data_IF_855565594440
#
_entry.id   IF_855565594440
#
_cell.length_a   1.000
_cell.length_b   1.000
_cell.length_c   1.000
_cell.angle_alpha   90.00
_cell.angle_beta   90.00
_cell.angle_gamma   90.00
#
_symmetry.space_group_name_H-M   'P 1'
#
loop_
_entity.id
_entity.type
_entity.pdbx_description
1 polymer ?
#
# COMPACT_ATOMS: atom_id res chain seq x y z
N UNK A 1 18.85 19.23 -40.90
CA UNK A 1 18.72 20.52 -39.65
C UNK A 1 19.02 19.58 -37.98
N UNK A 2 20.04 19.54 -37.40
CA UNK A 2 19.57 18.58 -35.83
C UNK A 2 19.44 19.82 -34.87
N UNK A 3 17.94 19.13 -33.98
CA UNK A 3 17.60 20.06 -33.22
C UNK A 3 17.89 18.95 -31.77
N UNK A 4 18.28 20.27 -30.73
CA UNK A 4 17.74 19.27 -29.23
C UNK A 4 16.67 20.47 -28.62
N UNK A 5 15.88 20.26 -27.81
CA UNK A 5 14.45 20.55 -26.83
C UNK A 5 14.96 19.90 -25.45
N UNK A 6 15.48 20.32 -24.53
CA UNK A 6 15.74 21.79 -24.33
C UNK A 6 17.03 22.23 -25.08
N UNK A 7 16.96 23.73 -25.27
CA UNK A 7 18.62 24.39 -25.38
C UNK A 7 19.47 24.27 -24.89
N UNK A 8 20.56 24.57 -24.85
CA UNK A 8 21.86 24.60 -24.33
C UNK A 8 21.36 26.05 -22.74
N UNK A 9 22.08 25.45 -21.82
CA UNK A 9 21.65 26.22 -20.56
C UNK A 9 20.09 26.61 -20.12
N UNK A 10 19.13 25.85 -20.49
CA UNK A 10 18.01 25.78 -20.16
C UNK A 10 17.58 25.41 -18.55
N UNK A 11 16.84 25.99 -18.07
CA UNK A 11 16.42 25.67 -16.69
C UNK A 11 15.51 25.29 -16.52
N UNK A 12 14.74 24.97 -14.77
CA UNK A 12 13.59 24.68 -15.01
C UNK A 12 12.61 23.79 -15.97
N UNK A 13 13.29 22.79 -16.31
CA UNK A 13 12.65 21.83 -17.62
C UNK A 13 11.93 20.77 -17.30
N UNK A 14 10.80 20.77 -17.76
CA UNK A 14 9.82 19.82 -17.52
C UNK A 14 10.16 18.46 -17.47
N UNK A 15 10.29 17.34 -17.13
CA UNK A 15 10.46 16.17 -16.85
C UNK A 15 10.48 15.10 -18.17
N UNK A 16 9.43 15.56 -18.89
CA UNK A 16 8.98 15.30 -20.54
C UNK A 16 9.17 15.69 -21.43
N UNK A 17 9.96 16.96 -21.37
CA UNK A 17 10.37 17.83 -22.27
C UNK A 17 11.34 17.53 -23.26
N UNK A 18 12.32 16.79 -22.94
CA UNK A 18 13.43 15.82 -23.80
C UNK A 18 13.00 15.49 -25.23
N UNK A 19 13.34 16.08 -26.21
CA UNK A 19 13.24 15.58 -27.54
C UNK A 19 14.56 15.95 -28.19
N UNK A 20 15.00 15.17 -29.02
CA UNK A 20 15.83 15.07 -30.25
C UNK A 20 15.83 14.96 -31.40
N UNK A 21 15.80 15.81 -32.47
CA UNK A 21 15.23 15.57 -33.87
C UNK A 21 16.22 15.88 -34.57
N UNK A 22 15.90 15.59 -35.98
CA UNK A 22 17.14 15.62 -37.66
C UNK A 22 16.01 16.10 -38.39
N UNK A 23 15.87 17.37 -39.02
CA UNK A 23 15.13 17.41 -40.41
C UNK A 23 15.88 17.04 -41.65
N UNK A 24 15.70 16.36 -42.85
CA UNK A 24 16.34 15.58 -43.98
C UNK A 24 17.46 14.53 -43.31
N UNK A 25 17.65 14.77 -42.52
CA UNK A 25 18.46 12.77 -42.36
C UNK A 25 18.33 12.11 -41.33
N UNK A 26 18.91 11.39 -40.72
CA UNK A 26 18.68 10.60 -39.79
C UNK A 26 19.65 10.46 -38.48
N UNK A 27 19.42 10.06 -37.27
CA UNK A 27 20.21 10.31 -36.13
C UNK A 27 20.53 8.48 -36.42
N UNK A 28 22.53 8.88 -35.93
CA UNK A 28 23.39 8.19 -36.33
C UNK A 28 23.22 7.81 -34.69
N UNK A 29 23.67 8.37 -33.69
CA UNK A 29 23.81 8.79 -32.39
C UNK A 29 23.01 9.52 -31.33
N UNK A 30 22.80 9.27 -30.73
CA UNK A 30 22.34 10.08 -29.49
C UNK A 30 22.61 9.56 -27.80
N UNK A 31 23.27 10.25 -27.66
CA UNK A 31 23.94 10.08 -25.99
C UNK A 31 23.38 11.05 -24.99
N UNK A 32 22.38 10.39 -23.70
CA UNK A 32 22.18 11.25 -22.66
C UNK A 32 22.29 10.86 -21.41
N UNK A 33 22.84 12.20 -20.63
CA UNK A 33 23.50 11.66 -19.53
C UNK A 33 23.63 12.71 -18.23
N UNK A 34 23.03 11.83 -16.83
CA UNK A 34 23.01 12.84 -15.91
C UNK A 34 24.36 13.56 -15.39
N UNK A 35 24.07 14.06 -14.31
CA UNK A 35 25.07 14.68 -13.80
C UNK A 35 25.86 13.82 -13.21
N UNK A 36 25.91 12.42 -12.96
CA UNK A 36 26.93 11.39 -12.45
C UNK A 36 27.40 10.71 -13.29
N UNK A 37 27.08 11.29 -14.79
CA UNK A 37 27.54 10.69 -15.99
C UNK A 37 26.89 9.29 -16.44
N UNK A 38 25.80 8.95 -15.62
CA UNK A 38 25.28 7.57 -15.89
C UNK A 38 23.83 7.76 -17.34
N UNK A 39 23.97 7.04 -18.11
CA UNK A 39 23.59 6.81 -19.43
C UNK A 39 21.70 6.71 -19.27
N UNK A 40 21.34 8.16 -19.90
CA UNK A 40 19.65 7.54 -20.02
C UNK A 40 19.22 7.04 -21.15
N UNK A 41 18.41 5.55 -20.98
CA UNK A 41 17.48 5.12 -21.95
C UNK A 41 16.70 5.46 -22.76
N UNK A 42 16.82 5.77 -24.10
CA UNK A 42 15.73 5.77 -24.47
C UNK A 42 16.07 5.47 -26.28
N UNK A 43 15.09 5.58 -27.40
CA UNK A 43 14.99 4.89 -28.79
C UNK A 43 14.57 6.12 -29.71
N UNK A 44 15.12 5.50 -30.65
CA UNK A 44 14.95 6.77 -32.01
C UNK A 44 13.58 6.05 -32.88
N UNK A 45 12.85 6.81 -33.12
CA UNK A 45 11.88 6.45 -34.46
C UNK A 45 12.48 5.55 -35.17
N UNK A 46 11.58 4.76 -35.80
CA UNK A 46 11.84 3.78 -36.66
C UNK A 46 12.47 4.34 -38.25
N UNK A 47 12.18 5.67 -38.32
CA UNK A 47 12.49 6.50 -39.72
C UNK A 47 13.81 7.23 -39.33
N UNK A 48 14.58 7.05 -37.85
CA UNK A 48 15.22 7.97 -37.15
C UNK A 48 15.04 9.03 -37.30
N UNK A 49 13.82 9.95 -37.68
CA UNK A 49 14.00 11.16 -37.28
C UNK A 49 14.10 11.75 -36.15
N UNK A 50 13.71 11.06 -34.86
CA UNK A 50 13.44 11.70 -33.63
C UNK A 50 13.99 10.75 -32.22
N UNK A 51 14.56 11.22 -31.68
CA UNK A 51 14.55 10.68 -30.54
C UNK A 51 13.91 10.93 -29.41
N UNK A 52 13.46 9.54 -28.24
CA UNK A 52 13.10 10.46 -26.76
C UNK A 52 13.83 9.18 -25.90
N UNK A 53 13.15 10.07 -24.29
CA UNK A 53 13.98 8.56 -23.55
C UNK A 53 12.58 7.95 -23.22
N UNK A 54 13.47 6.78 -22.99
CA UNK A 54 12.08 5.46 -22.25
C UNK A 54 11.27 6.07 -21.09
N UNK A 55 11.72 6.86 -20.36
CA UNK A 55 11.03 7.33 -18.93
C UNK A 55 11.30 8.81 -18.99
N UNK A 56 10.12 9.53 -18.05
CA UNK A 56 10.54 10.92 -17.92
C UNK A 56 11.73 11.39 -17.37
N UNK A 57 12.49 12.34 -17.27
CA UNK A 57 13.50 12.73 -16.59
C UNK A 57 13.45 12.93 -15.48
N UNK A 58 14.61 12.41 -14.35
CA UNK A 58 14.30 12.85 -13.38
C UNK A 58 14.46 14.44 -12.77
N UNK A 59 13.71 15.18 -11.53
CA UNK A 59 13.47 16.22 -11.29
C UNK A 59 14.82 17.08 -11.00
N UNK A 60 15.38 17.98 -10.49
CA UNK A 60 16.32 18.55 -10.37
C UNK A 60 17.69 18.05 -10.43
N UNK A 61 17.98 17.87 -12.20
CA UNK A 61 19.09 16.86 -12.09
C UNK A 61 19.60 17.64 -13.38
N UNK A 62 20.37 17.69 -13.56
CA UNK A 62 21.00 18.32 -14.69
C UNK A 62 21.47 17.40 -15.73
N UNK A 63 21.33 16.89 -16.87
CA UNK A 63 21.48 16.55 -18.25
C UNK A 63 22.53 17.15 -19.07
N UNK A 64 23.17 16.40 -19.98
CA UNK A 64 24.25 16.53 -21.24
C UNK A 64 23.40 15.60 -22.17
N UNK A 65 22.93 16.15 -23.47
CA UNK A 65 23.00 15.57 -24.50
C UNK A 65 23.85 15.55 -25.91
N UNK A 66 24.23 14.61 -26.77
CA UNK A 66 24.99 14.68 -27.86
C UNK A 66 24.20 13.61 -28.48
N UNK A 67 24.31 14.73 -29.51
CA UNK A 67 23.70 13.79 -31.24
C UNK A 67 24.15 14.43 -32.24
N UNK A 68 24.29 13.21 -32.95
CA UNK A 68 24.89 12.78 -34.19
C UNK A 68 23.77 12.70 -35.20
N UNK A 69 23.60 13.15 -36.56
CA UNK A 69 22.95 12.63 -37.87
C UNK A 69 24.27 12.75 -38.85
N UNK A 70 23.06 12.06 -40.17
CA UNK A 70 23.56 12.11 -41.51
C UNK A 70 22.82 12.34 -42.25
N UNK A 71 22.94 13.02 -43.18
CA UNK A 71 21.77 13.22 -44.19
C UNK A 71 22.06 11.52 -45.89
N UNK A 72 21.49 11.77 -46.32
CA UNK A 72 20.89 10.74 -47.57
C UNK A 72 22.60 10.77 -48.40
N UNK A 73 23.68 12.05 -48.53
CA UNK A 73 24.17 12.37 -49.02
C UNK A 73 25.84 12.02 -48.27
N UNK A 74 25.62 11.73 -47.02
CA UNK A 74 26.48 11.24 -45.97
C UNK A 74 27.38 12.89 -44.94
N UNK A 75 26.46 13.86 -45.33
CA UNK A 75 27.27 15.06 -44.46
C UNK A 75 26.86 14.95 -43.28
N UNK A 76 27.50 14.98 -42.29
CA UNK A 76 27.42 14.82 -41.08
C UNK A 76 27.11 16.21 -40.19
N UNK A 77 26.15 16.27 -39.12
CA UNK A 77 26.10 16.85 -38.10
C UNK A 77 26.06 17.09 -37.05
N UNK A 78 26.62 17.53 -35.61
CA UNK A 78 26.46 17.11 -34.45
C UNK A 78 26.08 18.32 -33.79
N UNK A 79 25.01 17.80 -32.33
CA UNK A 79 24.61 18.92 -31.48
C UNK A 79 24.87 18.83 -30.35
N UNK A 80 25.02 19.73 -29.01
CA UNK A 80 24.87 19.16 -27.86
C UNK A 80 24.06 20.13 -26.81
N UNK A 81 23.92 20.07 -26.31
CA UNK A 81 22.82 20.64 -25.11
C UNK A 81 23.32 20.55 -23.28
N UNK A 82 23.34 20.94 -22.26
CA UNK A 82 23.17 20.69 -21.21
C UNK A 82 21.67 21.32 -20.62
N UNK A 83 21.17 21.37 -19.87
CA UNK A 83 20.41 22.09 -19.54
C UNK A 83 20.25 21.11 -17.70
N UNK A 84 19.06 21.74 -16.77
CA UNK A 84 18.52 21.32 -15.59
C UNK A 84 17.39 21.09 -15.68
N UNK A 85 16.78 19.92 -14.94
CA UNK A 85 15.23 20.03 -15.08
C UNK A 85 14.57 21.06 -13.79
N UNK A 86 13.11 20.98 -13.52
CA UNK A 86 12.58 21.58 -12.87
C UNK A 86 12.92 21.15 -10.90
N UNK A 87 13.49 22.03 -10.27
CA UNK A 87 13.23 21.69 -8.54
C UNK A 87 11.80 21.74 -7.75
N UNK A 88 11.67 20.52 -7.83
CA UNK A 88 10.02 20.49 -7.03
C UNK A 88 10.18 21.68 -6.06
N UNK A 89 9.06 22.45 -5.83
CA UNK A 89 8.39 23.38 -4.92
C UNK A 89 8.71 22.33 -3.55
N UNK A 90 7.94 21.32 -3.44
CA UNK A 90 7.89 20.23 -1.97
C UNK A 90 8.35 18.95 -2.49
N UNK A 91 8.44 17.90 -1.78
CA UNK A 91 8.05 16.59 -1.77
C UNK A 91 7.19 16.42 -1.21
N UNK A 92 6.40 14.86 -1.41
CA UNK A 92 5.60 14.96 -0.40
C UNK A 92 5.94 12.93 -0.57
N UNK A 93 6.68 12.65 1.05
CA UNK A 93 7.00 10.81 0.83
C UNK A 93 5.62 10.11 1.74
N UNK A 94 5.32 9.37 0.77
CA UNK A 94 4.36 8.29 0.93
C UNK A 94 5.21 7.35 2.08
N UNK A 95 3.61 7.01 3.38
CA UNK A 95 4.07 6.30 4.19
C UNK A 95 3.20 4.96 4.19
N UNK A 96 3.84 4.18 4.63
CA UNK A 96 2.82 2.31 4.00
C UNK A 96 2.87 2.20 5.43
N UNK A 97 1.89 0.77 5.08
CA UNK A 97 1.97 0.14 6.23
C UNK A 97 2.88 -1.65 6.59
N UNK A 98 3.44 -1.59 4.93
CA UNK A 98 4.75 -2.25 5.32
C UNK A 98 5.99 -2.86 6.01
N UNK A 99 6.65 -3.33 6.19
CA UNK A 99 8.06 -3.25 6.16
C UNK A 99 9.62 -4.17 5.66
N UNK A 100 10.71 -3.69 5.28
CA UNK A 100 11.13 -4.47 4.56
C UNK A 100 11.87 -5.95 4.91
N UNK A 101 11.32 -7.05 4.64
CA UNK A 101 11.55 -8.21 4.52
C UNK A 101 10.47 -8.74 5.29
N UNK A 102 9.73 -8.23 5.88
CA UNK A 102 8.52 -8.79 7.17
C UNK A 102 7.52 -9.89 6.10
N UNK A 103 6.82 -10.64 7.01
CA UNK A 103 5.81 -11.57 6.43
C UNK A 103 4.66 -11.33 6.88
N UNK A 104 3.38 -11.39 6.41
CA UNK A 104 2.03 -11.05 6.12
C UNK A 104 1.10 -12.26 5.94
N UNK A 105 -0.14 -11.89 6.53
CA UNK A 105 -1.01 -13.23 6.16
C UNK A 105 -1.68 -13.08 5.11
N UNK A 106 -2.43 -13.40 4.48
CA UNK A 106 -3.25 -13.75 3.38
C UNK A 106 -3.85 -13.07 2.57
N UNK A 107 -4.68 -11.87 3.58
CA UNK A 107 -5.52 -11.01 3.69
C UNK A 107 -5.08 -9.64 3.53
N UNK A 108 -3.72 -9.53 3.71
CA UNK A 108 -2.67 -8.58 3.85
C UNK A 108 -3.00 -7.38 2.67
N UNK A 109 -3.85 -5.94 2.47
CA UNK A 109 -3.34 -5.06 1.90
C UNK A 109 -2.62 -3.78 1.66
N UNK A 110 -1.55 -3.89 1.02
CA UNK A 110 -0.96 -2.31 0.96
C UNK A 110 -1.04 -1.44 1.35
N UNK A 111 -1.05 -0.72 2.08
CA UNK A 111 -1.88 0.69 2.08
C UNK A 111 -1.16 1.99 2.43
N UNK A 112 -0.73 2.57 1.34
CA UNK A 112 0.02 3.70 0.98
C UNK A 112 -0.62 5.06 1.31
N UNK A 113 -0.03 6.14 2.33
CA UNK A 113 -0.80 7.16 2.95
C UNK A 113 0.16 8.29 2.21
N UNK A 114 -0.61 9.48 2.38
CA UNK A 114 0.27 10.79 1.65
C UNK A 114 -0.39 11.67 2.60
N UNK A 115 0.78 12.51 2.90
CA UNK A 115 0.76 13.78 3.77
C UNK A 115 0.13 14.56 3.11
N UNK A 116 -0.07 14.67 1.79
CA UNK A 116 -0.92 15.38 0.62
C UNK A 116 -1.36 15.11 -0.02
N UNK A 117 -2.82 16.22 -0.10
CA UNK A 117 -3.66 15.34 -1.16
C UNK A 117 -3.13 15.45 -2.74
N UNK A 118 -3.27 13.86 -3.27
CA UNK A 118 -2.87 13.57 -4.82
C UNK A 118 -4.12 13.98 -5.58
N UNK A 119 -3.64 14.58 -6.43
CA UNK A 119 -4.16 15.18 -7.55
C UNK A 119 -3.88 14.00 -9.01
N UNK A 120 -2.71 13.53 -9.39
CA UNK A 120 -2.21 13.23 -10.35
C UNK A 120 -2.09 11.59 -10.06
N UNK A 121 -3.36 11.21 -9.57
CA UNK A 121 -4.03 9.55 -8.79
C UNK A 121 -3.49 8.44 -9.86
N UNK A 122 -4.08 9.00 -10.65
CA UNK A 122 -3.35 7.55 -11.86
C UNK A 122 -1.56 7.22 -12.26
N UNK A 123 -0.94 8.56 -12.25
CA UNK A 123 0.28 8.67 -12.70
C UNK A 123 1.13 8.04 -11.38
N UNK A 124 0.65 8.69 -10.03
CA UNK A 124 0.91 7.94 -8.67
C UNK A 124 0.85 6.09 -8.45
N UNK A 125 -0.26 6.10 -9.21
CA UNK A 125 -0.68 4.38 -8.79
C UNK A 125 0.00 3.52 -10.19
N UNK A 126 0.65 3.60 -10.86
CA UNK A 126 1.48 3.49 -11.72
C UNK A 126 2.75 3.42 -11.39
N UNK A 127 3.36 4.57 -10.46
CA UNK A 127 4.58 4.79 -9.71
C UNK A 127 4.85 3.48 -8.93
N UNK A 128 3.51 2.71 -8.77
CA UNK A 128 3.60 1.73 -7.64
C UNK A 128 3.25 0.45 -8.00
N UNK A 129 4.62 -0.13 -8.49
CA UNK A 129 4.09 -1.54 -9.21
C UNK A 129 4.68 -2.63 -8.23
N UNK A 130 4.30 -3.86 -8.49
CA UNK A 130 4.65 -5.12 -7.52
C UNK A 130 5.54 -6.18 -8.70
N UNK A 131 6.33 -6.23 -8.08
CA UNK A 131 6.87 -8.10 -8.62
C UNK A 131 6.83 -9.05 -7.89
N UNK A 132 6.08 -10.57 -8.45
CA UNK A 132 5.61 -11.61 -7.40
C UNK A 132 5.92 -12.63 -8.48
N UNK A 133 6.65 -13.32 -7.54
CA UNK A 133 7.17 -15.01 -7.90
C UNK A 133 6.44 -15.74 -8.19
N UNK A 134 5.09 -15.32 -8.82
CA UNK A 134 3.74 -16.32 -8.59
C UNK A 134 3.05 -15.18 -9.81
N UNK A 135 3.14 -14.56 -10.08
CA UNK A 135 2.38 -14.12 -11.29
C UNK A 135 1.38 -13.00 -10.75
N UNK A 136 0.56 -12.78 -9.74
CA UNK A 136 0.03 -12.39 -8.79
C UNK A 136 -0.28 -10.99 -9.35
N UNK A 137 -1.33 -10.70 -9.85
CA UNK A 137 -2.01 -9.30 -10.28
C UNK A 137 -2.34 -8.62 -9.23
N UNK A 138 -1.95 -6.80 -8.77
CA UNK A 138 -2.22 -6.13 -7.80
C UNK A 138 -2.76 -5.04 -8.49
N UNK A 139 -4.10 -4.33 -7.99
CA UNK A 139 -4.59 -3.14 -8.28
C UNK A 139 -4.63 -2.30 -6.84
N UNK A 140 -4.30 -1.17 -7.41
CA UNK A 140 -4.98 -0.03 -6.75
C UNK A 140 -5.92 0.41 -6.43
N UNK A 141 -6.92 0.75 -4.88
CA UNK A 141 -8.22 1.16 -5.32
C UNK A 141 -7.90 2.96 -4.05
N UNK A 142 -8.21 4.35 -4.10
CA UNK A 142 -8.37 5.47 -3.87
C UNK A 142 -9.25 5.42 -3.08
N UNK A 143 -9.12 5.55 -1.54
CA UNK A 143 -9.66 6.08 -0.85
C UNK A 143 -9.69 7.43 -0.24
N UNK A 144 -10.61 8.83 -0.63
CA UNK A 144 -10.35 9.71 -1.03
C UNK A 144 -8.82 10.47 -1.35
N UNK A 145 -8.60 11.25 -1.48
CA UNK A 145 -7.12 11.93 -2.57
C UNK A 145 -5.70 11.49 -1.30
N UNK A 146 -5.96 10.79 -0.42
CA UNK A 146 -4.48 10.65 0.35
C UNK A 146 -4.35 9.30 0.85
N UNK A 147 -5.46 8.16 0.64
CA UNK A 147 -4.47 6.79 0.47
C UNK A 147 -5.13 5.98 -0.30
N UNK A 148 -4.18 5.66 -0.97
CA UNK A 148 -4.16 4.27 -1.82
C UNK A 148 -3.98 2.75 -1.79
N UNK A 149 -4.90 2.18 -1.71
CA UNK A 149 -4.68 0.54 -0.56
C UNK A 149 -4.46 -0.17 -2.22
N UNK A 150 -3.47 -1.43 -2.04
CA UNK A 150 -3.69 -2.22 -2.99
C UNK A 150 -3.20 -3.56 -2.86
N UNK A 151 -4.82 -4.67 -3.75
CA UNK A 151 -4.32 -5.66 -3.27
C UNK A 151 -4.49 -6.88 -4.46
N UNK A 152 -4.38 -7.89 -4.40
CA UNK A 152 -5.27 -9.13 -5.72
C UNK A 152 -6.59 -9.30 -5.71
N UNK A 153 -7.06 -9.46 -6.12
CA UNK A 153 -8.85 -9.97 -6.56
C UNK A 153 -8.88 -11.00 -5.34
N UNK A 154 -8.14 -12.04 -5.05
CA UNK A 154 -8.38 -12.56 -4.25
C UNK A 154 -7.49 -12.76 -3.04
N UNK A 155 -7.76 -13.41 -2.19
CA UNK A 155 -6.48 -13.46 -0.79
C UNK A 155 -5.15 -14.08 -1.92
N UNK A 156 -3.82 -13.79 -1.32
CA UNK A 156 -2.48 -14.09 -1.28
C UNK A 156 -2.28 -15.24 -1.41
N UNK A 157 -1.65 -15.48 -2.07
CA UNK A 157 -1.14 -17.52 -2.05
C UNK A 157 -0.20 -17.66 -1.38
N UNK A 158 -0.41 -18.15 -0.36
CA UNK A 158 0.59 -18.49 0.50
C UNK A 158 1.82 -18.66 0.16
N UNK A 159 3.14 -18.42 0.55
CA UNK A 159 4.46 -18.33 0.19
C UNK A 159 4.93 -17.49 -0.81
N UNK A 160 4.12 -16.59 -1.62
CA UNK A 160 4.26 -15.31 -2.20
C UNK A 160 5.38 -14.62 -2.18
N UNK A 161 6.25 -14.85 -2.54
CA UNK A 161 7.75 -13.58 -2.77
C UNK A 161 7.18 -11.86 -3.48
N UNK A 162 6.87 -11.35 -2.81
CA UNK A 162 6.30 -9.77 -3.72
C UNK A 162 7.80 -8.61 -2.64
N UNK A 163 7.82 -7.83 -4.40
CA UNK A 163 8.66 -6.91 -4.11
C UNK A 163 7.75 -5.66 -4.43
N UNK A 164 7.31 -4.39 -3.53
CA UNK A 164 7.19 -3.43 -4.39
C UNK A 164 8.33 -2.12 -4.22
N UNK A 165 7.53 -1.75 -6.06
CA UNK A 165 8.75 -1.27 -6.24
C UNK A 165 8.04 0.62 -6.23
N UNK A 166 8.26 1.57 -5.45
CA UNK A 166 8.13 2.57 -5.47
C UNK A 166 9.06 3.43 -6.38
N UNK A 167 8.59 4.27 -7.69
CA UNK A 167 9.29 5.00 -8.58
C UNK A 167 8.61 6.47 -8.69
N UNK A 168 8.63 6.88 -7.82
CA UNK A 168 7.72 8.34 -7.09
C UNK A 168 8.58 9.25 -7.42
N UNK A 169 10.25 9.44 -7.36
CA UNK A 169 10.99 10.64 -7.04
C UNK A 169 10.45 11.85 -7.77
N UNK A 170 10.38 11.11 -9.41
CA UNK A 170 10.08 12.25 -10.45
C UNK A 170 8.48 12.21 -11.16
N UNK A 171 7.28 11.77 -9.69
CA UNK A 171 6.04 11.74 -9.81
C UNK A 171 5.53 12.62 -9.63
N UNK A 172 4.88 14.11 -10.27
CA UNK A 172 4.25 15.19 -9.86
C UNK A 172 2.30 14.38 -9.27
N UNK A 173 2.68 14.49 -7.87
CA UNK A 173 1.74 13.74 -7.59
C UNK A 173 0.53 15.15 -7.35
N UNK A 174 0.66 16.17 -7.19
CA UNK A 174 -0.44 17.36 -7.49
C UNK A 174 0.79 18.55 -8.12
N UNK A 175 0.31 20.16 -8.50
CA UNK A 175 1.16 20.40 -9.00
C UNK A 175 2.30 21.94 -7.80
N UNK A 176 3.06 20.98 -8.56
CA UNK A 176 4.90 21.73 -8.08
C UNK A 176 4.88 20.35 -6.86
N UNK A 177 4.44 19.50 -6.14
CA UNK A 177 4.52 18.31 -5.32
C UNK A 177 5.10 16.96 -5.79
N UNK A 178 5.81 16.64 -5.86
CA UNK A 178 6.64 15.16 -6.51
C UNK A 178 6.73 14.28 -4.62
N UNK A 179 6.79 13.06 -5.03
CA UNK A 179 6.91 11.88 -4.19
C UNK A 179 8.51 11.81 -3.46
N UNK A 180 9.39 12.37 -4.03
CA UNK A 180 10.58 12.35 -3.35
C UNK A 180 11.10 10.80 -3.30
N UNK A 181 10.18 9.90 -3.68
CA UNK A 181 11.29 8.86 -3.22
C UNK A 181 10.91 7.69 -4.55
N UNK A 182 12.11 7.29 -4.63
CA UNK A 182 12.46 5.42 -5.16
C UNK A 182 12.79 4.60 -4.12
N UNK A 183 11.92 3.10 -4.26
CA UNK A 183 12.55 2.40 -2.98
C UNK A 183 11.93 0.96 -3.72
N UNK A 184 12.65 0.42 -2.51
CA UNK A 184 12.15 -1.48 -3.62
C UNK A 184 12.02 -1.47 -1.91
N UNK A 185 10.70 -2.42 -1.46
CA UNK A 185 10.27 -2.98 -0.70
C UNK A 185 9.75 -4.36 -0.68
N UNK A 186 10.81 -5.38 0.03
CA UNK A 186 10.23 -6.72 -0.23
C UNK A 186 9.38 -7.53 0.98
N UNK A 187 8.98 -8.22 0.98
CA UNK A 187 8.45 -9.15 2.06
C UNK A 187 7.60 -9.63 1.53
N UNK A 188 7.00 -11.17 2.71
CA UNK A 188 6.78 -12.46 1.85
C UNK A 188 5.11 -12.74 2.89
N UNK A 189 4.67 -13.50 1.70
CA UNK A 189 2.81 -13.44 2.38
C UNK A 189 3.82 -15.00 2.99
N UNK A 190 2.96 -15.39 4.25
CA UNK A 190 2.89 -16.26 5.20
C UNK A 190 1.62 -17.47 4.92
N UNK A 191 1.80 -18.16 6.25
CA UNK A 191 0.58 -18.88 6.02
C UNK A 191 -1.11 -18.69 5.95
N UNK A 192 -1.77 -19.64 5.33
CA UNK A 192 -3.15 -18.99 5.34
C UNK A 192 -3.90 -18.93 6.67
N UNK A 193 -4.19 -18.39 7.29
CA UNK A 193 -5.30 -17.98 8.29
C UNK A 193 -6.69 -17.41 8.26
N UNK A 194 -7.44 -17.86 8.32
CA UNK A 194 -8.45 -17.25 8.31
C UNK A 194 -9.80 -17.43 9.57
N UNK A 195 -9.99 -16.44 9.77
CA UNK A 195 -10.86 -16.16 11.28
C UNK A 195 -11.97 -15.93 11.51
N UNK A 196 -13.05 -16.96 11.26
CA UNK A 196 -14.78 -16.40 10.96
C UNK A 196 -15.53 -16.53 13.05
N UNK A 197 -15.99 -15.04 12.89
CA UNK A 197 -16.44 -14.74 14.22
C UNK A 197 -18.04 -14.68 13.72
N UNK A 198 -18.86 -15.93 14.60
CA UNK A 198 -20.28 -15.92 14.60
C UNK A 198 -20.71 -14.91 15.76
N UNK A 199 -21.04 -14.33 15.92
CA UNK A 199 -22.23 -13.32 16.78
C UNK A 199 -23.35 -13.83 17.15
N UNK A 200 -23.69 -14.86 16.70
CA UNK A 200 -25.17 -15.15 17.18
C UNK A 200 -24.06 -16.81 17.54
N UNK A 201 -23.75 -17.69 17.46
CA UNK A 201 -22.75 -18.40 18.37
C UNK A 201 -21.96 -18.64 19.31
N UNK A 202 -21.61 -17.02 19.13
CA UNK A 202 -20.39 -17.22 19.97
C UNK A 202 -19.08 -17.97 19.55
N UNK A 203 -19.06 -18.44 18.77
CA UNK A 203 -17.81 -18.83 18.24
C UNK A 203 -17.17 -18.46 17.20
N UNK A 204 -15.32 -18.81 17.42
CA UNK A 204 -15.05 -18.30 16.29
C UNK A 204 -14.38 -19.63 15.60
N UNK A 205 -14.58 -19.66 14.31
CA UNK A 205 -14.02 -21.22 13.77
C UNK A 205 -12.80 -20.25 13.10
N UNK A 206 -11.45 -21.03 13.06
CA UNK A 206 -10.31 -20.46 12.58
C UNK A 206 -9.75 -21.69 11.79
N UNK A 207 -9.59 -21.13 10.70
CA UNK A 207 -8.74 -22.26 9.43
C UNK A 207 -7.49 -21.69 9.09
N UNK A 208 -6.29 -22.27 9.59
CA UNK A 208 -4.78 -22.28 9.31
C UNK A 208 -4.42 -23.22 8.79
N UNK A 209 -3.70 -23.22 7.84
CA UNK A 209 -3.12 -24.46 6.83
C UNK A 209 -3.95 -25.38 6.23
N UNK A 210 -5.60 -25.38 6.06
CA UNK A 210 -6.40 -26.16 5.83
C UNK A 210 -6.45 -26.77 6.88
N UNK A 211 -6.13 -26.67 8.30
CA UNK A 211 -6.73 -27.18 9.81
C UNK A 211 -7.67 -26.10 10.47
N UNK A 212 -8.61 -26.91 10.72
CA UNK A 212 -9.94 -25.79 11.59
C UNK A 212 -9.74 -26.37 13.09
N UNK A 213 -9.74 -25.44 13.79
CA UNK A 213 -10.37 -25.12 15.06
C UNK A 213 -11.05 -24.32 15.57
N UNK A 214 -11.69 -24.33 16.62
CA UNK A 214 -13.21 -23.74 17.26
C UNK A 214 -12.67 -23.28 18.45
N UNK A 215 -13.16 -21.83 19.36
CA UNK A 215 -12.50 -21.23 20.19
C UNK A 215 -14.22 -20.58 20.81
N UNK A 216 -14.50 -20.19 21.91
CA UNK A 216 -15.52 -19.60 22.27
C UNK A 216 -15.07 -18.20 22.38
N UNK A 217 -16.16 -17.13 22.06
CA UNK A 217 -15.08 -15.92 22.06
C UNK A 217 -16.72 -14.96 22.79
N UNK A 218 -16.47 -13.81 22.84
CA UNK A 218 -17.41 -12.83 23.17
C UNK A 218 -17.19 -11.59 21.77
N UNK A 219 -18.25 -11.32 21.71
CA UNK A 219 -18.23 -10.41 20.62
C UNK A 219 -19.50 -8.96 20.95
N UNK A 220 -19.35 -8.17 20.23
CA UNK A 220 -20.44 -6.48 21.14
C UNK A 220 -22.02 -7.53 20.94
N UNK A 221 -21.95 -6.13 22.41
CA UNK A 221 -23.60 -6.77 22.93
C UNK A 221 -24.70 -5.82 21.57
N UNK A 222 -25.84 -5.99 22.00
CA UNK A 222 -26.76 -5.58 21.05
C UNK A 222 -27.06 -4.23 21.54
N UNK A 223 -26.22 -3.21 22.21
CA UNK A 223 -26.03 -2.04 22.18
C UNK A 223 -25.02 -1.37 21.80
N UNK A 224 -24.03 -2.16 21.30
CA UNK A 224 -22.60 -2.22 21.04
C UNK A 224 -22.24 -3.33 20.24
N UNK A 225 -22.96 -3.54 18.71
CA UNK A 225 -22.89 -4.59 18.00
C UNK A 225 -21.42 -4.45 17.66
N UNK A 226 -20.99 -5.70 17.42
CA UNK A 226 -19.46 -5.91 16.23
C UNK A 226 -20.16 -5.05 14.79
N UNK A 227 -18.86 -5.21 13.79
CA UNK A 227 -19.26 -4.60 12.61
C UNK A 227 -19.23 -6.30 11.77
N UNK A 228 -20.12 -6.11 10.83
CA UNK A 228 -20.42 -7.78 10.19
C UNK A 228 -19.22 -6.86 9.37
N UNK A 229 -18.28 -8.06 8.74
CA UNK A 229 -17.71 -8.27 7.17
C UNK A 229 -16.44 -8.63 7.14
N UNK A 230 -15.41 -8.40 5.99
CA UNK A 230 -14.02 -9.03 6.09
C UNK A 230 -13.25 -8.18 6.75
N UNK A 231 -12.60 -8.17 8.12
CA UNK A 231 -11.41 -7.07 8.31
C UNK A 231 -10.21 -8.27 8.24
N UNK A 232 -8.83 -7.36 8.05
CA UNK A 232 -7.61 -7.88 8.48
C UNK A 232 -7.19 -7.40 9.52
N UNK A 233 -6.24 -7.57 10.13
CA UNK A 233 -5.19 -7.78 11.91
C UNK A 233 -4.07 -6.75 10.69
N UNK A 234 -4.90 -5.57 10.92
CA UNK A 234 -3.95 -4.24 10.79
C UNK A 234 -2.49 -3.95 11.52
N UNK A 235 -2.55 -4.87 12.86
CA UNK A 235 -1.46 -4.35 13.44
C UNK A 235 -1.63 -5.22 15.03
N UNK A 236 -0.66 -6.03 15.49
CA UNK A 236 -0.28 -6.48 16.64
C UNK A 236 0.54 -5.71 18.33
N UNK A 237 -0.64 -5.11 18.88
CA UNK A 237 0.00 -3.68 19.66
C UNK A 237 0.41 -4.38 20.88
N UNK A 238 0.14 -5.70 21.21
CA UNK A 238 0.14 -6.31 22.72
C UNK A 238 -0.52 -5.99 23.74
N UNK A 239 -0.33 -4.81 24.40
CA UNK A 239 -1.49 -4.35 25.54
C UNK A 239 -1.71 -2.92 25.27
N UNK A 240 -2.89 -2.57 24.79
CA UNK A 240 -3.52 -1.75 24.64
C UNK A 240 -4.09 -1.10 25.39
N UNK A 241 -3.96 0.50 26.06
CA UNK A 241 -4.98 0.76 26.61
C UNK A 241 -6.46 1.25 26.04
N UNK A 242 -7.44 0.78 26.46
CA UNK A 242 -8.38 0.22 25.48
C UNK A 242 -9.40 2.30 26.36
N UNK A 243 -9.83 3.01 26.06
CA UNK A 243 -10.79 3.75 26.35
C UNK A 243 -12.18 3.97 26.06
N UNK A 244 -13.18 3.74 26.28
CA UNK A 244 -14.49 4.16 25.67
C UNK A 244 -14.82 5.58 24.66
N UNK A 245 -14.08 6.38 26.15
CA UNK A 245 -14.09 7.84 25.67
C UNK A 245 -13.39 8.26 23.93
N UNK A 246 -12.14 7.42 23.62
CA UNK A 246 -11.69 7.16 22.06
C UNK A 246 -12.84 7.03 21.32
N UNK A 247 -13.61 6.60 21.39
CA UNK A 247 -14.63 5.82 20.35
C UNK A 247 -15.82 6.84 20.03
N UNK A 248 -15.92 7.06 18.71
CA UNK A 248 -17.00 7.69 18.41
C UNK A 248 -18.00 7.40 18.14
N UNK A 249 -19.03 8.00 19.16
CA UNK A 249 -20.59 7.18 19.19
C UNK A 249 -20.75 6.14 19.93
N UNK A 250 -20.22 5.87 21.27
CA UNK A 250 -20.05 5.08 22.00
C UNK A 250 -21.34 6.04 23.50
N UNK A 251 -21.79 5.10 24.13
CA UNK A 251 -22.88 5.88 24.77
C UNK A 251 -22.67 4.89 25.88
N UNK A 252 -23.42 4.60 27.19
CA UNK A 252 -23.11 3.51 29.10
C UNK A 252 -22.17 3.64 29.07
N UNK A 253 -21.77 2.90 30.15
CA UNK A 253 -20.69 3.59 30.98
C UNK A 253 -19.12 3.22 30.50
N UNK A 254 -18.14 4.06 31.27
CA UNK A 254 -16.71 4.32 30.67
C UNK A 254 -16.27 3.08 30.91
N UNK A 255 -14.57 2.89 29.90
CA UNK A 255 -14.17 1.82 30.55
C UNK A 255 -12.88 2.10 30.30
N UNK A 256 -12.00 1.97 30.90
CA UNK A 256 -10.21 2.39 30.79
C UNK A 256 -9.45 1.39 31.26
N UNK A 257 -8.96 0.55 30.51
CA UNK A 257 -8.52 -1.26 30.85
C UNK A 257 -7.29 -1.34 30.24
N UNK A 258 -6.21 -2.15 30.28
CA UNK A 258 -5.33 -2.78 30.04
C UNK A 258 -5.60 -3.81 29.48
N UNK A 259 -5.31 -3.61 27.95
CA UNK A 259 -6.12 -5.27 27.30
C UNK A 259 -5.01 -5.48 26.52
N UNK A 260 -4.41 -6.85 26.84
CA UNK A 260 -3.42 -7.59 27.03
C UNK A 260 -3.95 -8.65 25.48
N UNK A 261 -2.74 -9.24 24.43
CA UNK A 261 -3.27 -9.88 23.10
C UNK A 261 -4.03 -9.19 22.10
N UNK A 262 -3.58 -7.37 21.88
CA UNK A 262 -4.51 -6.61 21.32
C UNK A 262 -3.89 -7.09 19.97
N UNK A 263 -5.12 -7.12 19.17
CA UNK A 263 -5.00 -6.93 17.21
C UNK A 263 -5.95 -6.20 17.20
N UNK A 264 -5.27 -5.10 16.13
CA UNK A 264 -6.29 -4.28 15.23
C UNK A 264 -6.88 -4.89 14.26
N UNK A 265 -8.32 -4.03 13.84
CA UNK A 265 -8.71 -4.51 12.66
C UNK A 265 -9.11 -3.31 11.97
N UNK A 266 -10.32 -2.32 13.19
CA UNK A 266 -10.57 -1.73 12.13
C UNK A 266 -10.46 0.07 12.75
N UNK A 267 -10.02 1.35 12.20
CA UNK A 267 -9.77 2.19 12.54
C UNK A 267 -11.07 2.61 13.86
N UNK A 268 -11.74 2.42 13.77
CA UNK A 268 -12.58 2.85 14.33
C UNK A 268 -12.86 1.90 15.74
N UNK A 269 -11.93 1.31 15.66
CA UNK A 269 -11.69 0.75 17.38
C UNK A 269 -12.07 -0.77 17.24
N UNK A 270 -12.45 -1.73 16.00
CA UNK A 270 -12.18 -2.94 16.77
C UNK A 270 -11.41 -4.02 16.47
N UNK A 271 -11.07 -4.86 17.66
CA UNK A 271 -10.24 -5.42 17.78
C UNK A 271 -10.55 -7.45 18.11
N UNK A 272 -9.51 -7.94 17.73
CA UNK A 272 -9.20 -9.16 18.83
C UNK A 272 -8.43 -8.85 19.77
N UNK A 273 -8.94 -9.07 21.12
CA UNK A 273 -8.19 -9.36 22.45
C UNK A 273 -8.17 -10.04 23.58
N UNK A 274 -7.44 -10.29 24.05
CA UNK A 274 -7.79 -11.20 25.69
C UNK A 274 -8.13 -10.13 26.32
N UNK A 275 -9.01 -11.12 27.54
CA UNK A 275 -10.25 -10.80 28.22
C UNK A 275 -10.26 -11.39 29.33
N UNK A 276 -9.68 -10.47 30.65
CA UNK A 276 -9.47 -11.22 31.61
C UNK A 276 -10.60 -11.37 32.66
N UNK A 277 -11.56 -10.35 32.58
CA UNK A 277 -12.66 -9.55 32.83
C UNK A 277 -14.45 -10.20 33.01
N UNK A 278 -14.29 -10.49 31.61
CA UNK A 278 -15.80 -11.15 31.33
C UNK A 278 -15.21 -13.21 31.40
N UNK A 279 -16.43 -14.00 32.04
CA UNK A 279 -16.81 -15.20 31.96
C UNK A 279 -17.77 -15.69 30.72
N UNK A 280 -18.80 -15.18 30.17
CA UNK A 280 -19.52 -15.66 29.24
C UNK A 280 -18.60 -16.08 27.89
N UNK A 281 -17.54 -16.59 27.53
CA UNK A 281 -17.11 -16.72 26.29
C UNK A 281 -18.37 -18.06 25.73
N UNK A 282 -18.19 -17.94 24.56
CA UNK A 282 -19.33 -18.82 24.10
C UNK A 282 -21.47 -19.18 24.47
N UNK A 283 -21.36 -18.04 25.00
CA UNK A 283 -22.96 -17.84 25.73
C UNK A 283 -23.18 -16.27 25.40
N UNK A 284 -22.63 -15.29 25.10
CA UNK A 284 -23.27 -13.79 25.39
C UNK A 284 -22.34 -13.17 24.47
N UNK A 285 -22.95 -11.81 24.09
CA UNK A 285 -22.14 -10.73 23.86
C UNK A 285 -22.32 -9.71 24.46
N UNK A 286 -20.67 -8.94 25.13
CA UNK A 286 -21.09 -8.40 26.17
C UNK A 286 -20.05 -7.36 25.80
N UNK A 287 -19.11 -7.02 24.74
CA UNK A 287 -18.35 -5.81 24.64
C UNK A 287 -18.83 -4.64 23.85
N UNK A 288 -17.73 -3.88 23.77
CA UNK A 288 -18.36 -2.67 22.64
C UNK A 288 -18.20 -2.90 21.10
N UNK A 289 -18.38 -4.01 21.01
CA UNK A 289 -17.76 -3.99 19.43
C UNK A 289 -16.59 -4.93 18.82
N UNK A 290 -15.45 -5.14 19.98
CA UNK A 290 -14.29 -6.20 20.29
C UNK A 290 -14.75 -7.41 20.21
N UNK A 291 -13.88 -8.41 19.68
CA UNK A 291 -13.91 -9.54 19.72
C UNK A 291 -13.47 -10.41 20.61
N UNK A 292 -13.49 -10.71 21.99
CA UNK A 292 -12.91 -10.59 23.58
C UNK A 292 -12.41 -12.77 23.30
N UNK A 293 -11.56 -12.83 23.52
CA UNK A 293 -10.52 -14.14 23.85
C UNK A 293 -10.89 -14.20 25.35
N UNK A 294 -10.79 -15.39 25.51
CA UNK A 294 -10.41 -15.81 27.10
C UNK A 294 -8.86 -15.93 27.52
N UNK A 295 -8.29 -14.91 28.75
CA UNK A 295 -6.90 -14.64 28.80
C UNK A 295 -7.33 -14.74 30.53
N UNK A 296 -5.99 -14.27 31.03
CA UNK A 296 -5.86 -14.23 32.36
C UNK A 296 -5.30 -12.69 32.57
N UNK A 297 -5.62 -11.87 33.33
CA UNK A 297 -4.98 -10.17 33.73
C UNK A 297 -3.65 -10.24 33.68
N UNK A 298 -2.69 -9.56 33.10
CA UNK A 298 -1.77 -9.33 32.47
C UNK A 298 -1.69 -9.74 31.21
N UNK A 299 -2.17 -11.01 30.69
CA UNK A 299 -2.11 -11.51 29.62
C UNK A 299 -1.29 -13.22 29.71
N UNK A 300 -1.91 -14.03 29.56
CA UNK A 300 -0.60 -15.38 29.61
C UNK A 300 -0.61 -16.34 28.44
N UNK A 301 0.76 -16.48 27.82
CA UNK A 301 1.04 -17.22 26.66
C UNK A 301 -0.07 -18.51 26.43
N UNK A 302 -0.47 -19.14 27.92
CA UNK A 302 -1.09 -20.41 27.37
C UNK A 302 -2.58 -20.36 27.28
N UNK A 303 -2.92 -18.79 27.41
CA UNK A 303 -4.59 -18.67 27.52
C UNK A 303 -5.27 -18.88 25.67
N UNK A 304 -6.38 -18.78 25.79
CA UNK A 304 -7.08 -18.78 24.08
C UNK A 304 -6.07 -17.41 23.56
N UNK A 305 -6.49 -16.44 23.89
CA UNK A 305 -5.87 -15.23 23.44
C UNK A 305 -4.47 -15.51 23.11
N UNK A 306 -3.70 -15.61 24.20
CA UNK A 306 -2.25 -15.88 23.93
C UNK A 306 -1.80 -16.52 22.66
N UNK A 307 -2.21 -17.82 23.07
CA UNK A 307 -2.49 -18.76 21.57
C UNK A 307 -2.81 -17.99 20.31
N UNK A 308 -3.58 -17.67 20.85
CA UNK A 308 -4.23 -17.07 19.31
C UNK A 308 -3.27 -15.97 18.93
N UNK A 309 -3.14 -15.14 19.54
CA UNK A 309 -2.20 -13.94 19.35
C UNK A 309 -0.70 -14.19 18.75
N UNK A 310 -0.13 -15.51 19.50
CA UNK A 310 1.04 -16.42 18.89
C UNK A 310 1.08 -16.43 17.62
N UNK A 311 0.23 -17.42 17.31
CA UNK A 311 0.05 -17.46 16.26
C UNK A 311 -0.70 -16.87 14.76
N UNK A 312 -1.45 -15.68 15.49
CA UNK A 312 -1.39 -14.76 14.06
C UNK A 312 -0.62 -13.86 13.44
N UNK A 313 -0.92 -13.71 12.39
CA UNK A 313 -0.26 -12.64 11.72
C UNK A 313 -0.69 -10.89 10.98
N UNK A 314 0.27 -9.93 11.24
CA UNK A 314 -0.41 -8.51 10.88
C UNK A 314 -1.42 -9.24 9.75
N UNK A 315 -1.63 -9.01 8.46
CA UNK A 315 -2.24 -9.81 7.17
C UNK A 315 -3.27 -11.01 7.41
N UNK A 316 -3.59 -11.48 8.49
CA UNK A 316 -4.20 -12.72 8.43
C UNK A 316 -5.70 -12.04 8.60
N UNK A 317 -7.00 -12.29 7.97
CA UNK A 317 -8.54 -12.38 8.16
C UNK A 317 -9.19 -12.61 9.13
N UNK A 318 -10.07 -11.91 9.24
CA UNK A 318 -10.91 -12.10 10.45
C UNK A 318 -12.57 -11.72 9.62
N UNK A 319 -13.23 -12.57 9.53
CA UNK A 319 -14.37 -12.16 9.36
C UNK A 319 -15.66 -12.23 10.33
N UNK A 320 -16.29 -11.19 10.56
CA UNK A 320 -17.34 -11.20 11.42
C UNK A 320 -18.42 -11.51 10.77
N UNK A 321 -19.56 -12.28 10.76
CA UNK A 321 -20.95 -12.72 10.03
C UNK A 321 -22.25 -12.47 11.52
N UNK A 322 -23.40 -12.55 11.25
CA UNK A 322 -24.38 -12.78 12.17
C UNK A 322 -24.21 -11.70 13.42
N UNK A 323 -23.41 -10.79 13.39
CA UNK A 323 -24.16 -9.57 13.97
C UNK A 323 -25.18 -8.36 14.03
N UNK A 324 -25.81 -7.80 14.91
CA UNK A 324 -26.42 -7.09 14.87
C UNK A 324 -26.12 -5.32 14.17
N UNK A 325 -25.31 -5.29 13.51
CA UNK A 325 -24.69 -4.47 13.23
C UNK A 325 -24.72 -3.83 11.67
N UNK A 326 -24.63 -3.51 10.85
CA UNK A 326 -24.04 -2.95 9.39
C UNK A 326 -22.96 -3.43 9.06
N UNK A 327 -22.78 -3.47 7.88
CA UNK A 327 -21.36 -4.05 7.12
C UNK A 327 -20.32 -2.91 7.75
N UNK A 328 -19.35 -3.28 7.87
CA UNK A 328 -18.06 -2.25 8.03
C UNK A 328 -17.98 -1.78 6.20
N UNK A 329 -17.21 -0.30 6.59
CA UNK A 329 -17.05 0.13 5.43
C UNK A 329 -15.54 -0.29 4.99
N UNK A 330 -15.35 -0.20 3.23
CA UNK A 330 -14.48 -0.69 2.86
C UNK A 330 -12.75 -0.03 3.36
N UNK A 331 -13.12 0.85 3.65
CA UNK A 331 -12.24 1.92 3.99
C UNK A 331 -11.54 1.88 5.58
N UNK A 332 -12.45 1.60 6.45
CA UNK A 332 -12.14 1.57 8.26
C UNK A 332 -11.33 0.12 8.08
N UNK A 333 -9.97 0.80 8.83
CA UNK A 333 -8.59 -0.11 8.41
C UNK A 333 -8.37 -1.01 7.13
N UNK A 334 -8.05 -1.60 7.31
CA UNK A 334 -7.94 -3.09 5.91
C UNK A 334 -9.21 -3.67 5.75
N UNK A 335 -9.79 -3.02 5.24
CA UNK A 335 -11.51 -3.65 4.91
C UNK A 335 -11.68 -3.73 3.46
N UNK A 336 -10.96 -3.32 2.68
CA UNK A 336 -10.66 -3.25 1.24
C UNK A 336 -11.45 -4.46 0.79
N UNK A 337 -11.57 -5.88 1.56
CA UNK A 337 -11.93 -7.02 0.97
C UNK A 337 -13.74 -7.09 0.51
N UNK A 338 -14.23 -6.13 1.43
CA UNK A 338 -15.96 -5.65 1.70
C UNK A 338 -16.16 -5.13 0.45
N UNK A 339 -15.96 -4.56 -0.92
CA UNK A 339 -15.26 -3.79 -1.78
C UNK A 339 -15.47 -4.82 -3.06
N UNK A 340 -16.67 -5.14 -3.73
CA UNK A 340 -16.78 -6.18 -4.81
C UNK A 340 -15.62 -5.66 -5.87
N UNK A 341 -14.75 -6.54 -6.23
CA UNK A 341 -13.45 -6.36 -7.29
C UNK A 341 -13.96 -5.18 -8.61
N UNK A 342 -15.05 -5.42 -9.35
CA UNK A 342 -15.63 -4.69 -10.41
C UNK A 342 -15.82 -3.34 -10.11
N UNK A 343 -15.57 -2.91 -8.63
CA UNK A 343 -15.92 -1.47 -7.99
C UNK A 343 -14.70 -1.21 -7.06
N UNK A 344 -13.34 -2.32 -6.80
CA UNK A 344 -12.12 -2.07 -6.52
C UNK A 344 -11.11 -1.26 -8.05
#
# INVERSE_FOLDING_TARGET
>A
MLDITPKNGAEGVAPGALRVSVAGGKLTAVKVTDKDGREIPGAATADGAAWTPAAPLAVGTAYRVSAQASDAAGVPATAESGFTTLTPQSEASPTDNISDGETYGVGMILSVAFDKDVKNKAEVAKGITFETDNGTVVKGHWFGDRRLDLRPEAYWKPGTKVTVHYRLKSVEIAPGVYGGVDRDEPFTIGRSQVSTVDANTHLMTVVRDGQTSVMPITSGSPEHPTWNGTMVISAKEGVVNMRSSTLPGMTGEPYDLMVPHSMRLTDTGTYVHGNYWGHSFGEDNTSHGCVGLQDVKGGGAGTVAGKFYDSSLVGDVVTVQNSKRGQVEPDNGLSGWNLPWGSW
#
